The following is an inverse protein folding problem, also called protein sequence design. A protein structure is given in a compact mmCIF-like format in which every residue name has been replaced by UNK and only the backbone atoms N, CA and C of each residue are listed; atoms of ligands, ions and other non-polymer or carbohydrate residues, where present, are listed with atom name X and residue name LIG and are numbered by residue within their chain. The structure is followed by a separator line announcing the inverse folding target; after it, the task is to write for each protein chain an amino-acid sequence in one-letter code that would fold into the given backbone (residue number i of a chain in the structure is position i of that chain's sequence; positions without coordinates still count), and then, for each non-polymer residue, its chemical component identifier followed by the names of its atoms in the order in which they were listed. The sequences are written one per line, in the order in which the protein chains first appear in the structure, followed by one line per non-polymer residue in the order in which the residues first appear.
data_IF_173792323430
#
_entry.id   IF_173792323430
#
_cell.length_a   1.000
_cell.length_b   1.000
_cell.length_c   1.000
_cell.angle_alpha   90.00
_cell.angle_beta   90.00
_cell.angle_gamma   90.00
#
_symmetry.space_group_name_H-M   'P 1'
#
loop_
_entity.id
_entity.type
_entity.pdbx_description
1 polymer ?
#
# COMPACT_ATOMS: atom_id res chain seq x y z
N UNK A 1 41.16 -8.43 -55.66
CA UNK A 1 41.48 -7.37 -54.12
C UNK A 1 40.55 -7.52 -53.53
N UNK A 2 41.12 -8.23 -52.51
CA UNK A 2 39.93 -8.93 -51.32
C UNK A 2 39.48 -7.98 -50.02
N UNK A 3 38.05 -8.37 -50.18
CA UNK A 3 36.63 -7.11 -50.00
C UNK A 3 36.81 -7.17 -48.59
N UNK A 4 37.49 -5.80 -48.42
CA UNK A 4 37.03 -5.20 -46.40
C UNK A 4 36.10 -5.78 -46.66
N UNK A 5 36.02 -6.74 -45.11
CA UNK A 5 34.76 -6.66 -44.22
C UNK A 5 34.32 -5.32 -43.97
N UNK A 6 32.83 -5.07 -43.82
CA UNK A 6 32.17 -4.33 -43.01
C UNK A 6 31.89 -4.08 -41.68
N UNK A 7 31.81 -3.55 -40.89
CA UNK A 7 31.37 -3.98 -39.46
C UNK A 7 29.93 -4.26 -39.63
N UNK A 8 28.78 -4.37 -40.42
CA UNK A 8 27.37 -5.14 -40.73
C UNK A 8 27.95 -6.74 -40.70
N UNK A 9 29.14 -6.54 -41.99
CA UNK A 9 29.73 -8.23 -42.03
C UNK A 9 30.24 -8.89 -40.79
N UNK A 10 31.18 -8.08 -39.74
CA UNK A 10 31.99 -8.35 -38.93
C UNK A 10 30.68 -8.59 -37.72
N UNK A 11 29.34 -8.08 -37.46
CA UNK A 11 28.47 -8.41 -36.38
C UNK A 11 28.01 -9.44 -36.69
N UNK A 12 27.00 -9.98 -38.25
CA UNK A 12 26.45 -10.81 -38.95
C UNK A 12 27.02 -12.32 -38.75
N UNK A 13 28.42 -12.40 -38.65
CA UNK A 13 29.58 -13.44 -38.63
C UNK A 13 30.09 -13.66 -36.63
N UNK A 14 30.02 -12.37 -36.14
CA UNK A 14 30.36 -12.75 -34.80
C UNK A 14 28.80 -13.09 -34.28
N UNK A 15 27.80 -12.97 -34.37
CA UNK A 15 26.09 -13.31 -34.52
C UNK A 15 26.43 -15.12 -34.24
N UNK A 16 26.93 -14.98 -35.58
CA UNK A 16 26.60 -16.76 -36.13
C UNK A 16 27.19 -17.38 -34.82
N UNK A 17 28.61 -17.49 -34.85
CA UNK A 17 29.57 -17.99 -33.77
C UNK A 17 29.00 -18.07 -32.52
N UNK A 18 28.77 -16.82 -31.87
CA UNK A 18 28.42 -16.70 -30.63
C UNK A 18 26.87 -16.41 -29.68
N UNK A 19 26.00 -16.75 -30.94
CA UNK A 19 24.58 -16.07 -30.60
C UNK A 19 24.26 -14.89 -29.95
N UNK A 20 23.25 -14.77 -28.90
CA UNK A 20 23.30 -13.76 -28.56
C UNK A 20 24.27 -13.75 -27.30
N UNK A 21 25.07 -14.02 -27.08
CA UNK A 21 25.93 -13.78 -25.85
C UNK A 21 26.51 -12.28 -25.71
N UNK A 22 27.11 -11.79 -27.07
CA UNK A 22 27.44 -10.44 -26.80
C UNK A 22 26.43 -9.73 -27.45
N UNK A 23 27.05 -7.81 -27.37
CA UNK A 23 25.82 -7.07 -27.83
C UNK A 23 27.03 -6.29 -28.67
N UNK A 24 26.85 -5.42 -29.94
CA UNK A 24 27.97 -5.15 -30.92
C UNK A 24 27.29 -3.53 -31.28
N UNK A 25 26.34 -3.03 -30.68
CA UNK A 25 26.21 -1.63 -30.73
C UNK A 25 26.81 -0.77 -30.66
N UNK A 26 28.16 -0.95 -29.87
CA UNK A 26 29.42 -0.15 -29.92
C UNK A 26 30.68 -0.65 -30.70
N UNK A 27 30.38 -1.65 -31.35
CA UNK A 27 31.59 -2.25 -31.94
C UNK A 27 31.73 -1.14 -33.63
N UNK A 28 33.03 -1.03 -33.88
CA UNK A 28 33.28 -0.43 -34.63
C UNK A 28 34.64 -1.57 -35.32
N UNK A 29 34.36 -1.67 -37.15
CA UNK A 29 35.52 -2.86 -37.78
C UNK A 29 36.46 -1.70 -38.41
N UNK A 30 37.26 -1.72 -38.14
CA UNK A 30 38.42 -0.74 -38.78
C UNK A 30 39.39 -1.57 -39.52
N UNK A 31 39.89 -2.70 -39.42
CA UNK A 31 40.66 -4.13 -39.32
C UNK A 31 40.74 -5.14 -39.22
N UNK A 32 41.14 -6.56 -39.58
CA UNK A 32 40.92 -7.88 -39.48
C UNK A 32 41.67 -7.71 -37.96
N UNK A 33 43.32 -6.62 -38.25
CA UNK A 33 44.55 -6.26 -37.05
C UNK A 33 43.95 -5.73 -35.81
N UNK A 34 42.83 -4.70 -36.02
CA UNK A 34 42.68 -4.05 -35.36
C UNK A 34 41.41 -4.53 -33.84
N UNK A 35 41.78 -4.09 -32.65
CA UNK A 35 40.97 -4.46 -31.81
C UNK A 35 39.62 -3.79 -31.76
N UNK A 36 38.17 -4.60 -31.95
CA UNK A 36 36.59 -3.78 -31.77
C UNK A 36 36.44 -4.07 -30.40
N UNK A 37 35.65 -3.29 -30.00
CA UNK A 37 34.55 -3.58 -29.30
C UNK A 37 33.82 -4.17 -28.88
N UNK A 38 33.45 -5.05 -27.72
CA UNK A 38 32.44 -5.95 -28.16
C UNK A 38 31.83 -5.95 -26.20
N UNK A 39 30.65 -5.60 -26.11
CA UNK A 39 29.96 -6.02 -25.38
C UNK A 39 29.47 -6.68 -24.99
N UNK A 40 30.02 -7.71 -23.96
CA UNK A 40 29.57 -8.73 -23.08
C UNK A 40 28.40 -8.66 -22.35
N UNK A 41 27.18 -9.46 -22.12
CA UNK A 41 25.77 -9.26 -21.77
C UNK A 41 26.06 -9.39 -20.35
N UNK A 42 27.14 -10.05 -19.77
CA UNK A 42 27.36 -10.40 -18.24
C UNK A 42 28.59 -9.31 -18.27
N UNK A 43 29.57 -9.77 -18.10
CA UNK A 43 30.68 -8.84 -18.12
C UNK A 43 30.98 -7.24 -18.36
N UNK A 44 29.91 -6.88 -19.21
CA UNK A 44 30.43 -5.31 -19.90
C UNK A 44 31.36 -5.39 -20.85
N UNK A 45 31.73 -4.25 -21.47
CA UNK A 45 32.79 -4.13 -22.94
C UNK A 45 33.85 -4.56 -22.44
N UNK A 46 34.39 -5.10 -23.46
CA UNK A 46 35.71 -5.54 -23.60
C UNK A 46 36.10 -5.57 -24.92
N UNK A 47 37.70 -5.46 -25.18
CA UNK A 47 38.02 -5.62 -26.72
C UNK A 47 38.53 -6.94 -27.14
N UNK A 48 38.75 -7.33 -28.52
CA UNK A 48 38.77 -8.60 -29.18
C UNK A 48 39.68 -8.17 -30.13
N UNK A 49 40.87 -8.74 -30.87
CA UNK A 49 40.30 -8.94 -32.56
C UNK A 49 39.22 -9.49 -32.87
N UNK A 50 38.58 -9.34 -34.40
CA UNK A 50 37.88 -9.53 -35.17
C UNK A 50 38.12 -11.17 -35.14
N UNK A 51 39.26 -11.73 -35.71
CA UNK A 51 40.05 -13.00 -36.06
C UNK A 51 39.83 -14.20 -35.14
N UNK A 52 40.59 -13.66 -33.92
CA UNK A 52 40.28 -14.53 -32.58
C UNK A 52 38.71 -14.65 -32.40
N UNK A 53 37.89 -13.60 -32.33
CA UNK A 53 36.26 -13.59 -31.85
C UNK A 53 35.56 -14.35 -32.83
N UNK A 54 35.85 -14.55 -34.09
CA UNK A 54 35.34 -14.93 -35.01
C UNK A 54 35.87 -16.64 -35.32
N UNK A 55 37.03 -17.26 -34.37
CA UNK A 55 37.32 -18.43 -34.03
C UNK A 55 36.89 -19.14 -32.67
N UNK A 56 35.52 -18.17 -32.08
CA UNK A 56 35.18 -19.00 -31.16
C UNK A 56 35.78 -18.00 -29.69
N UNK A 57 37.03 -17.32 -29.65
CA UNK A 57 37.37 -16.38 -28.89
C UNK A 57 36.19 -15.49 -28.32
N UNK A 58 36.24 -15.48 -26.66
CA UNK A 58 34.91 -14.79 -26.03
C UNK A 58 35.43 -14.13 -25.18
N UNK A 59 35.07 -12.98 -24.17
CA UNK A 59 35.29 -12.77 -22.96
C UNK A 59 36.20 -13.55 -22.11
N UNK A 60 37.09 -12.90 -21.57
CA UNK A 60 38.18 -13.88 -20.61
C UNK A 60 37.36 -13.58 -19.61
N UNK A 61 36.93 -12.91 -19.34
CA UNK A 61 36.00 -13.08 -17.97
C UNK A 61 35.17 -14.08 -17.37
N UNK A 62 34.37 -14.53 -18.63
CA UNK A 62 33.33 -15.60 -18.85
C UNK A 62 34.15 -16.52 -18.65
N UNK A 63 35.68 -17.03 -19.80
CA UNK A 63 36.29 -18.37 -19.36
C UNK A 63 37.09 -18.13 -17.75
N UNK A 64 37.10 -17.09 -17.32
CA UNK A 64 38.22 -17.17 -15.86
C UNK A 64 37.25 -17.76 -14.76
N UNK A 65 35.51 -17.08 -15.24
CA UNK A 65 34.64 -17.42 -14.20
C UNK A 65 35.17 -15.85 -13.40
N UNK A 66 34.92 -14.82 -13.51
CA UNK A 66 35.17 -13.63 -13.14
C UNK A 66 33.73 -12.81 -12.71
N UNK A 67 33.86 -12.24 -11.79
CA UNK A 67 33.04 -11.89 -11.40
C UNK A 67 32.01 -10.94 -11.77
N UNK A 68 30.87 -10.54 -11.92
CA UNK A 68 30.27 -9.79 -12.58
C UNK A 68 30.25 -8.17 -12.36
N UNK A 69 30.43 -7.24 -12.90
CA UNK A 69 30.30 -5.76 -12.49
C UNK A 69 29.04 -5.61 -12.04
N UNK A 70 29.31 -4.71 -11.55
CA UNK A 70 28.17 -3.96 -9.98
C UNK A 70 26.73 -3.83 -10.42
N UNK A 71 26.83 -2.34 -11.98
CA UNK A 71 26.00 -2.08 -12.63
C UNK A 71 25.19 -3.83 -13.07
N UNK A 72 25.87 -4.44 -13.70
CA UNK A 72 25.03 -5.50 -14.16
C UNK A 72 24.60 -6.81 -13.30
N UNK A 73 25.40 -6.87 -12.08
CA UNK A 73 24.74 -7.36 -11.36
C UNK A 73 23.38 -7.25 -10.80
N UNK A 74 23.23 -5.70 -10.30
CA UNK A 74 22.45 -4.60 -9.85
C UNK A 74 21.45 -4.66 -10.57
N UNK A 75 21.16 -4.89 -11.98
CA UNK A 75 20.25 -4.86 -12.90
C UNK A 75 19.26 -6.36 -12.85
N UNK A 76 20.29 -7.51 -12.73
CA UNK A 76 19.59 -8.31 -13.11
C UNK A 76 19.14 -9.22 -11.53
N UNK A 77 19.92 -8.63 -10.13
CA UNK A 77 19.23 -8.87 -9.06
C UNK A 77 17.77 -8.46 -9.16
N UNK A 78 17.95 -7.12 -9.44
CA UNK A 78 16.55 -5.84 -9.25
C UNK A 78 15.32 -6.63 -10.54
N UNK A 79 15.79 -7.56 -11.09
CA UNK A 79 14.62 -8.42 -12.15
C UNK A 79 14.45 -9.60 -11.40
N UNK A 80 15.28 -10.12 -10.62
CA UNK A 80 15.17 -11.56 -10.36
C UNK A 80 14.61 -11.27 -9.06
N UNK A 81 14.82 -10.23 -7.95
CA UNK A 81 14.13 -9.91 -6.83
C UNK A 81 13.22 -8.94 -7.03
N UNK A 82 12.77 -8.40 -7.77
CA UNK A 82 11.72 -7.23 -8.36
C UNK A 82 12.02 -6.33 -7.18
N UNK A 83 13.55 -5.84 -7.28
CA UNK A 83 13.85 -4.27 -6.22
C UNK A 83 14.02 -4.79 -5.36
N UNK A 84 13.51 -5.93 -4.25
CA UNK A 84 13.54 -6.06 -3.11
C UNK A 84 14.60 -5.89 -2.61
N UNK A 85 16.19 -5.46 -2.98
CA UNK A 85 17.66 -5.49 -2.28
C UNK A 85 18.38 -3.98 -2.70
N UNK A 86 19.47 -3.88 -1.77
CA UNK A 86 19.84 -2.44 -2.07
C UNK A 86 21.71 -3.13 -1.97
N UNK A 87 22.18 -2.72 -3.16
CA UNK A 87 23.41 -3.26 -3.40
C UNK A 87 24.71 -2.39 -3.09
N UNK A 88 24.65 -1.17 -2.40
CA UNK A 88 25.08 -0.15 -2.21
C UNK A 88 26.93 -0.68 -1.96
N UNK A 89 26.61 -1.29 -0.60
CA UNK A 89 27.75 -1.84 -0.59
C UNK A 89 28.53 -3.21 -0.90
N UNK A 90 28.09 -3.56 -2.25
CA UNK A 90 28.59 -4.61 -2.68
C UNK A 90 30.11 -4.43 -3.04
N UNK A 91 30.96 -5.43 -2.79
CA UNK A 91 32.39 -5.43 -3.46
C UNK A 91 33.16 -5.90 -4.07
N UNK A 92 33.03 -6.53 -5.32
CA UNK A 92 33.35 -7.83 -6.15
C UNK A 92 34.81 -8.35 -6.11
N UNK A 93 35.11 -9.54 -6.14
CA UNK A 93 35.91 -9.83 -6.03
C UNK A 93 36.17 -11.15 -7.03
N UNK A 94 35.23 -12.34 -6.97
CA UNK A 94 34.92 -13.28 -7.74
C UNK A 94 33.70 -13.81 -7.47
N UNK A 95 33.22 -14.80 -8.57
CA UNK A 95 32.07 -15.10 -8.33
C UNK A 95 31.12 -16.00 -7.00
N UNK A 96 32.52 -16.58 -6.48
CA UNK A 96 32.61 -17.22 -5.32
C UNK A 96 32.87 -16.46 -4.37
N UNK A 97 32.74 -15.50 -4.62
CA UNK A 97 33.08 -14.55 -3.69
C UNK A 97 31.75 -13.80 -2.74
N UNK A 98 31.60 -13.97 -1.06
CA UNK A 98 30.10 -13.74 -0.82
C UNK A 98 29.78 -11.79 -0.75
N UNK A 99 28.81 -11.48 -1.65
CA UNK A 99 28.91 -10.36 -1.70
C UNK A 99 27.87 -9.63 -0.42
N UNK A 100 28.01 -8.32 -0.05
CA UNK A 100 26.85 -7.54 0.99
C UNK A 100 26.10 -7.38 0.78
N UNK A 101 24.78 -7.84 0.87
CA UNK A 101 23.30 -7.44 -0.21
C UNK A 101 22.36 -6.59 1.90
N UNK A 102 21.90 -5.64 1.30
CA UNK A 102 20.96 -4.92 1.78
C UNK A 102 19.79 -5.54 2.29
N UNK A 103 19.17 -6.07 2.42
CA UNK A 103 17.70 -6.52 2.73
C UNK A 103 16.88 -5.08 3.59
N UNK A 104 15.85 -4.58 3.02
CA UNK A 104 15.31 -3.11 3.66
C UNK A 104 14.85 -3.95 4.92
N UNK A 105 14.52 -5.11 5.30
CA UNK A 105 13.44 -5.82 6.26
C UNK A 105 14.51 -6.24 7.33
N UNK A 106 15.81 -6.82 6.92
CA UNK A 106 17.13 -7.71 7.83
C UNK A 106 18.32 -7.40 7.77
N UNK A 107 18.09 -6.31 7.16
CA UNK A 107 19.62 -5.64 7.24
C UNK A 107 20.60 -6.21 5.97
N UNK A 108 21.95 -5.84 6.55
CA UNK A 108 23.40 -6.45 5.82
C UNK A 108 23.26 -7.77 5.85
N UNK A 109 23.27 -8.69 4.48
CA UNK A 109 23.42 -10.47 4.72
C UNK A 109 24.23 -10.58 3.81
N UNK A 110 25.28 -11.80 4.01
CA UNK A 110 26.24 -12.15 2.74
C UNK A 110 25.78 -13.70 2.04
N UNK A 111 26.27 -13.71 0.28
CA UNK A 111 25.36 -14.24 -0.50
C UNK A 111 26.66 -14.65 -1.51
N UNK A 112 27.03 -15.36 -2.12
CA UNK A 112 27.76 -15.50 -2.96
C UNK A 112 26.32 -15.22 -3.98
N UNK A 113 27.60 -14.29 -5.31
CA UNK A 113 26.60 -14.11 -6.82
C UNK A 113 26.07 -14.80 -7.23
N UNK A 114 26.41 -16.27 -7.53
CA UNK A 114 25.56 -17.16 -8.04
C UNK A 114 24.36 -17.61 -7.12
N UNK A 115 24.48 -18.06 -6.00
CA UNK A 115 23.33 -18.01 -5.25
C UNK A 115 21.97 -17.13 -5.23
N UNK A 116 22.64 -15.59 -5.40
CA UNK A 116 21.65 -14.60 -5.21
C UNK A 116 21.04 -14.41 -6.33
N UNK A 117 21.37 -15.19 -7.38
CA UNK A 117 21.27 -15.23 -8.98
C UNK A 117 20.34 -16.37 -9.27
N UNK A 118 20.21 -17.46 -8.58
CA UNK A 118 19.08 -18.23 -8.65
C UNK A 118 17.77 -18.14 -8.03
N UNK A 119 17.67 -16.88 -7.33
CA UNK A 119 16.58 -16.48 -6.45
C UNK A 119 16.75 -16.96 -5.16
N UNK A 120 17.81 -17.20 -4.59
CA UNK A 120 18.05 -17.08 -3.03
C UNK A 120 18.25 -15.97 -2.39
N UNK A 121 16.86 -15.51 -1.92
CA UNK A 121 16.78 -14.24 -1.03
C UNK A 121 17.27 -14.46 0.22
N UNK A 122 17.20 -13.06 0.52
CA UNK A 122 17.80 -13.30 2.76
C UNK A 122 17.17 -14.24 3.52
N UNK A 123 18.46 -14.80 3.99
CA UNK A 123 17.93 -16.15 4.97
C UNK A 123 17.14 -15.40 6.08
N UNK A 124 16.81 -14.40 6.54
CA UNK A 124 15.51 -13.94 7.40
C UNK A 124 14.49 -13.52 6.80
N UNK A 125 14.45 -13.56 4.99
CA UNK A 125 13.07 -13.63 4.94
C UNK A 125 12.44 -15.24 4.64
N UNK A 126 13.77 -15.81 4.05
CA UNK A 126 13.45 -17.77 3.61
C UNK A 126 13.47 -18.38 4.58
N UNK A 127 14.61 -18.23 5.89
CA UNK A 127 14.46 -19.05 6.68
C UNK A 127 13.87 -18.90 7.90
N UNK A 128 14.20 -20.23 8.36
CA UNK A 128 13.25 -20.54 10.16
C UNK A 128 13.51 -19.63 10.80
N UNK A 129 14.62 -18.80 10.68
CA UNK A 129 15.13 -17.49 11.85
C UNK A 129 13.56 -16.80 12.54
N UNK A 130 13.65 -17.16 13.62
CA UNK A 130 12.11 -16.49 14.40
C UNK A 130 12.36 -14.66 13.63
N UNK A 131 11.60 -14.29 13.25
CA UNK A 131 11.17 -12.18 13.32
C UNK A 131 11.61 -12.02 14.47
N UNK A 132 12.11 -11.10 14.86
CA UNK A 132 12.11 -10.37 16.04
C UNK A 132 11.11 -9.45 16.26
N UNK A 133 10.83 -8.98 17.38
CA UNK A 133 9.97 -7.95 17.58
C UNK A 133 10.04 -6.44 16.81
N UNK A 134 11.18 -6.14 17.25
CA UNK A 134 11.85 -4.95 16.21
C UNK A 134 11.40 -4.74 14.91
N UNK A 135 11.77 -5.94 14.05
CA UNK A 135 11.36 -6.18 12.33
C UNK A 135 10.04 -6.29 12.22
N UNK A 136 9.09 -6.79 13.54
CA UNK A 136 7.97 -7.06 12.84
C UNK A 136 7.39 -5.31 12.92
N UNK A 137 7.53 -4.33 13.96
CA UNK A 137 7.26 -3.45 14.16
C UNK A 137 7.35 -2.41 12.72
N UNK A 138 8.61 -2.66 12.38
CA UNK A 138 9.22 -1.69 11.28
C UNK A 138 8.23 -2.06 10.22
N UNK A 139 7.72 -3.48 9.89
CA UNK A 139 7.32 -3.95 8.93
C UNK A 139 5.87 -3.75 8.75
N UNK A 140 5.51 -3.71 10.40
CA UNK A 140 3.68 -3.59 10.10
C UNK A 140 3.24 -1.91 10.50
N UNK A 141 4.94 -1.19 10.89
CA UNK A 141 4.34 0.25 10.50
C UNK A 141 4.50 0.76 9.06
N UNK A 142 4.83 0.31 8.23
CA UNK A 142 4.53 0.30 6.73
C UNK A 142 3.48 -0.30 6.46
N UNK A 143 2.97 -1.58 6.63
CA UNK A 143 1.80 -2.15 5.64
C UNK A 143 0.70 -1.12 6.42
N UNK A 144 0.72 -0.47 7.46
CA UNK A 144 0.03 0.12 7.97
C UNK A 144 -0.10 1.69 7.86
N UNK A 145 0.84 2.34 7.21
CA UNK A 145 1.34 3.54 7.34
C UNK A 145 1.22 4.28 8.82
N UNK A 146 2.34 3.71 9.69
CA UNK A 146 2.22 3.92 10.86
C UNK A 146 0.92 4.47 11.92
N UNK A 147 -0.20 3.79 11.44
CA UNK A 147 -1.72 3.82 12.68
C UNK A 147 -2.05 2.90 13.46
N UNK A 148 -0.76 2.14 14.33
CA UNK A 148 -1.06 1.34 15.33
C UNK A 148 0.48 1.55 16.36
N UNK A 149 -0.07 1.63 17.50
CA UNK A 149 1.61 1.61 18.08
C UNK A 149 1.98 -0.18 18.91
N UNK A 150 2.89 -0.36 19.19
CA UNK A 150 3.38 -1.41 19.40
C UNK A 150 4.13 -1.11 20.86
N UNK A 151 3.89 -0.54 21.86
CA UNK A 151 4.86 -0.20 22.65
C UNK A 151 4.65 -1.60 24.11
N UNK A 152 3.54 -2.25 23.57
CA UNK A 152 2.96 -3.47 24.24
C UNK A 152 2.95 -4.67 23.32
N UNK A 153 3.82 -4.64 22.62
CA UNK A 153 3.90 -5.79 21.52
C UNK A 153 5.33 -6.52 22.20
N UNK A 154 5.00 -7.83 22.46
CA UNK A 154 6.41 -9.09 22.53
C UNK A 154 6.18 -10.16 21.73
N UNK A 155 7.20 -10.36 20.60
CA UNK A 155 6.65 -11.46 19.81
C UNK A 155 8.10 -12.61 20.04
N UNK A 156 6.85 -13.59 20.77
CA UNK A 156 7.20 -15.11 20.40
C UNK A 156 7.25 -15.77 19.34
N UNK A 157 6.48 -15.45 18.48
CA UNK A 157 6.54 -16.35 17.13
C UNK A 157 5.54 -15.91 16.04
N UNK A 158 5.52 -15.95 14.82
CA UNK A 158 4.60 -15.19 14.02
C UNK A 158 3.04 -15.78 13.90
N UNK A 159 2.84 -17.13 14.58
CA UNK A 159 1.48 -18.00 14.82
C UNK A 159 1.05 -17.08 16.62
N UNK A 160 1.79 -16.79 17.42
CA UNK A 160 1.67 -16.50 18.06
C UNK A 160 0.75 -14.78 18.55
N UNK A 161 -0.66 -14.98 19.03
CA UNK A 161 -0.77 -13.47 18.94
C UNK A 161 -0.18 -12.40 19.85
N UNK A 162 -0.24 -11.51 19.39
CA UNK A 162 0.44 -10.45 20.14
C UNK A 162 -0.21 -9.10 20.20
N UNK A 163 0.11 -8.56 20.73
CA UNK A 163 -1.12 -7.20 21.99
C UNK A 163 -0.38 -5.73 21.06
N UNK A 164 -1.35 -5.45 19.86
CA UNK A 164 -1.04 -4.30 19.20
C UNK A 164 -2.23 -2.93 20.01
N UNK A 165 -1.29 -2.01 19.80
CA UNK A 165 -2.45 -0.85 20.37
C UNK A 165 -3.33 0.14 19.16
N UNK A 166 -4.50 0.11 19.07
CA UNK A 166 -5.23 1.10 17.91
C UNK A 166 -5.05 2.33 18.65
N UNK A 167 -4.59 3.09 18.16
CA UNK A 167 -5.14 4.82 18.39
C UNK A 167 -6.43 4.76 18.62
N UNK A 168 -7.29 3.95 17.74
CA UNK A 168 -8.67 3.85 17.89
C UNK A 168 -9.67 3.09 18.70
N UNK A 169 -9.16 2.48 19.52
CA UNK A 169 -10.14 1.04 20.13
C UNK A 169 -8.90 0.31 21.73
N UNK A 170 -7.95 1.00 21.70
CA UNK A 170 -7.11 0.41 22.84
C UNK A 170 -6.03 -0.94 21.83
N UNK A 171 -5.88 -1.66 22.62
CA UNK A 171 -5.13 -2.87 22.70
C UNK A 171 -6.09 -3.92 22.15
N UNK A 172 -5.92 -4.55 20.93
CA UNK A 172 -6.12 -5.80 20.85
C UNK A 172 -5.20 -6.69 20.20
N UNK A 173 -5.53 -7.78 20.41
CA UNK A 173 -4.29 -9.08 20.16
C UNK A 173 -4.77 -9.59 18.79
N UNK A 174 -3.57 -9.78 17.92
CA UNK A 174 -3.58 -10.73 16.64
C UNK A 174 -2.40 -11.18 16.55
N UNK A 175 -2.75 -12.15 15.47
CA UNK A 175 -1.10 -12.78 14.88
C UNK A 175 -0.23 -12.51 14.24
N UNK A 176 0.81 -12.13 14.38
CA UNK A 176 1.73 -10.75 13.43
C UNK A 176 1.50 -11.43 12.28
N UNK A 177 1.16 -12.60 11.36
CA UNK A 177 1.00 -12.60 10.40
C UNK A 177 0.26 -11.99 9.57
N UNK A 178 -1.29 -11.95 9.98
CA UNK A 178 -2.43 -11.65 9.50
C UNK A 178 -1.82 -10.43 9.70
N UNK A 179 -1.59 -9.91 10.99
CA UNK A 179 -1.80 -8.43 10.86
C UNK A 179 -0.60 -7.64 9.80
N UNK A 180 0.11 -8.28 9.45
CA UNK A 180 1.56 -8.17 7.99
C UNK A 180 1.00 -7.95 6.86
N UNK A 181 -0.37 -9.58 6.80
CA UNK A 181 -0.98 -9.17 5.02
C UNK A 181 -2.03 -8.25 5.37
N UNK A 182 -2.19 -7.09 6.24
CA UNK A 182 -2.88 -5.82 6.10
C UNK A 182 -4.45 -6.14 7.01
N UNK A 183 -4.48 -7.32 7.97
CA UNK A 183 -5.66 -7.31 8.90
C UNK A 183 -5.41 -5.81 9.60
N UNK A 184 -6.08 -4.95 10.01
CA UNK A 184 -6.32 -4.25 10.82
C UNK A 184 -6.85 -4.30 12.03
N UNK A 185 -7.12 -3.14 13.36
CA UNK A 185 -8.01 -3.27 14.69
C UNK A 185 -9.32 -3.95 13.84
N UNK A 186 -9.73 -5.02 14.83
CA UNK A 186 -11.19 -5.36 14.38
C UNK A 186 -12.29 -5.13 14.30
N UNK A 187 -12.06 -3.70 15.19
CA UNK A 187 -12.99 -2.73 15.87
C UNK A 187 -12.97 -1.83 14.44
N UNK A 188 -11.95 -1.11 14.36
CA UNK A 188 -11.56 -0.61 12.69
C UNK A 188 -12.23 -1.00 11.41
N UNK A 189 -12.20 -2.52 11.22
CA UNK A 189 -12.34 -3.34 10.05
C UNK A 189 -14.11 -3.64 10.33
N UNK A 190 -14.44 -3.68 11.40
CA UNK A 190 -16.50 -4.27 11.58
C UNK A 190 -16.73 -2.76 11.26
N UNK A 191 -16.39 -1.49 11.69
CA UNK A 191 -17.14 -0.24 11.17
C UNK A 191 -16.85 0.30 9.75
N UNK A 192 -15.88 -0.51 9.03
CA UNK A 192 -15.59 -0.53 7.69
C UNK A 192 -17.24 -1.05 6.57
N UNK A 193 -17.81 -1.65 7.90
CA UNK A 193 -19.39 -2.42 6.74
C UNK A 193 -20.74 -1.85 7.80
N UNK A 194 -20.43 -0.75 8.40
CA UNK A 194 -21.42 0.58 8.67
C UNK A 194 -21.21 1.58 9.72
N UNK A 195 -21.62 2.55 8.89
CA UNK A 195 -21.48 3.75 8.75
C UNK A 195 -22.22 4.38 10.16
N UNK A 196 -21.06 5.00 11.09
CA UNK A 196 -21.81 5.66 11.88
C UNK A 196 -20.63 6.20 12.93
N UNK A 197 -20.42 7.71 13.10
CA UNK A 197 -19.57 8.60 13.55
C UNK A 197 -19.61 8.43 15.49
N UNK A 198 -18.61 8.32 16.22
CA UNK A 198 -18.79 8.39 17.50
C UNK A 198 -18.05 9.62 17.94
N UNK A 199 -17.40 9.63 19.23
CA UNK A 199 -17.15 10.58 20.36
C UNK A 199 -15.78 10.29 19.88
N UNK A 200 -15.06 9.13 19.95
CA UNK A 200 -13.98 8.61 20.26
C UNK A 200 -13.38 8.86 18.62
N UNK A 201 -14.40 8.50 17.51
CA UNK A 201 -13.96 8.68 16.33
C UNK A 201 -13.44 10.01 16.18
N UNK A 202 -14.17 11.08 16.40
CA UNK A 202 -13.87 13.02 16.51
C UNK A 202 -12.69 13.21 17.64
N UNK A 203 -12.37 12.29 18.85
CA UNK A 203 -11.13 12.70 19.28
C UNK A 203 -9.57 12.01 18.40
N UNK A 204 -9.78 11.18 17.91
CA UNK A 204 -8.66 10.12 17.08
C UNK A 204 -8.79 11.09 15.50
N UNK A 205 -9.68 11.87 15.34
CA UNK A 205 -9.69 12.14 14.07
C UNK A 205 -9.46 13.72 14.34
N UNK A 206 -8.92 14.83 15.02
CA UNK A 206 -9.63 16.44 14.98
C UNK A 206 -9.87 17.09 13.92
N UNK A 207 -8.78 16.53 12.57
CA UNK A 207 -9.19 17.56 11.62
C UNK A 207 -10.36 17.11 10.58
N UNK A 208 -10.94 16.04 10.83
CA UNK A 208 -12.43 15.88 10.22
C UNK A 208 -13.55 16.45 11.06
N UNK A 209 -13.41 17.13 12.17
CA UNK A 209 -14.33 18.18 12.97
C UNK A 209 -14.98 19.27 12.36
N UNK A 210 -14.24 19.77 11.09
CA UNK A 210 -14.30 21.23 10.65
C UNK A 210 -14.60 20.86 9.36
N UNK A 211 -14.74 19.67 8.94
CA UNK A 211 -15.23 19.13 7.36
C UNK A 211 -16.84 19.99 7.37
N UNK A 212 -16.72 20.33 6.24
CA UNK A 212 -18.52 20.73 6.10
C UNK A 212 -19.48 19.51 5.94
N UNK A 213 -20.69 20.18 6.43
CA UNK A 213 -21.84 18.96 6.79
C UNK A 213 -23.11 19.70 7.06
N UNK A 214 -23.93 18.46 7.08
CA UNK A 214 -25.34 19.06 7.70
C UNK A 214 -26.21 18.18 8.30
N UNK A 215 -26.42 18.94 9.67
CA UNK A 215 -28.07 18.02 10.03
C UNK A 215 -28.94 18.06 9.36
N UNK A 216 -29.79 17.43 9.34
CA UNK A 216 -30.94 17.11 8.44
C UNK A 216 -32.20 16.64 8.76
N UNK A 217 -33.73 17.33 9.28
CA UNK A 217 -35.27 16.40 9.10
C UNK A 217 -35.47 15.98 7.86
N UNK A 218 -36.10 14.72 7.44
CA UNK A 218 -37.16 14.11 6.57
C UNK A 218 -38.21 13.62 7.25
N UNK A 219 -38.99 13.88 6.24
CA UNK A 219 -39.98 13.21 6.30
C UNK A 219 -39.98 12.05 5.49
N UNK A 220 -40.45 11.02 5.52
CA UNK A 220 -40.20 9.72 4.40
C UNK A 220 -41.46 9.12 4.53
N UNK A 221 -41.92 8.50 3.50
CA UNK A 221 -43.46 8.63 2.68
C UNK A 221 -44.31 8.80 3.60
N UNK A 222 -44.23 10.58 3.79
CA UNK A 222 -44.77 10.61 5.05
C UNK A 222 -45.96 9.92 6.29
N UNK A 223 -44.51 9.04 6.26
CA UNK A 223 -45.52 8.19 7.66
C UNK A 223 -44.63 8.26 8.81
N UNK A 224 -43.32 8.61 8.64
CA UNK A 224 -42.44 9.29 9.84
C UNK A 224 -41.16 10.36 9.42
N UNK A 225 -40.70 10.75 10.48
CA UNK A 225 -39.73 11.64 10.38
C UNK A 225 -38.40 11.21 10.37
N UNK A 226 -37.42 11.26 10.34
CA UNK A 226 -36.01 10.54 10.28
C UNK A 226 -34.99 12.10 10.42
N UNK A 227 -33.92 12.00 11.55
CA UNK A 227 -33.33 13.01 11.85
C UNK A 227 -31.78 12.23 10.79
N UNK A 228 -31.04 13.10 10.66
CA UNK A 228 -29.14 12.38 10.20
C UNK A 228 -28.19 13.29 10.18
N UNK A 229 -27.27 13.16 9.76
CA UNK A 229 -26.38 14.05 9.44
C UNK A 229 -25.53 13.61 7.82
N UNK A 230 -24.87 14.63 7.34
CA UNK A 230 -24.31 14.27 5.98
C UNK A 230 -23.03 15.04 5.33
N UNK A 231 -21.86 14.78 5.02
CA UNK A 231 -21.12 15.58 4.60
C UNK A 231 -21.38 16.07 2.87
N UNK A 232 -22.72 15.20 2.52
CA UNK A 232 -22.69 15.59 1.02
C UNK A 232 -23.80 16.54 0.70
N UNK A 233 -23.31 17.43 -0.05
CA UNK A 233 -24.20 18.85 -0.51
C UNK A 233 -25.50 18.47 -0.89
N UNK A 234 -25.83 16.89 -1.15
CA UNK A 234 -27.59 16.89 -1.51
C UNK A 234 -27.98 15.71 -0.64
N UNK A 235 -28.95 15.76 0.03
CA UNK A 235 -29.34 14.99 0.88
C UNK A 235 -30.50 13.99 0.06
N UNK A 236 -30.92 14.00 -0.96
CA UNK A 236 -30.97 12.65 -2.28
C UNK A 236 -30.27 11.86 -2.14
N UNK A 237 -29.24 12.06 -1.72
CA UNK A 237 -28.23 10.57 -2.79
C UNK A 237 -27.96 9.89 -1.20
N UNK A 238 -28.65 9.84 -0.14
CA UNK A 238 -28.85 9.39 1.09
C UNK A 238 -29.83 7.98 1.19
N UNK A 239 -30.82 8.79 0.09
CA UNK A 239 -32.48 8.04 -0.08
C UNK A 239 -32.63 7.47 -1.29
N UNK A 240 -31.52 6.77 -1.77
CA UNK A 240 -31.84 6.15 -2.97
C UNK A 240 -33.26 5.20 -3.32
N UNK A 241 -34.37 5.32 -3.98
CA UNK A 241 -35.64 4.75 -3.99
C UNK A 241 -36.23 4.65 -3.51
N UNK A 242 -36.36 6.21 -2.50
CA UNK A 242 -37.19 6.01 -1.26
C UNK A 242 -37.90 7.69 -1.42
N UNK A 243 -39.09 8.02 -0.84
CA UNK A 243 -39.98 8.48 -1.37
C UNK A 243 -39.74 9.82 0.14
N UNK A 244 -39.08 11.09 -0.01
CA UNK A 244 -39.42 11.60 0.97
C UNK A 244 -38.99 13.22 0.33
N UNK A 245 -39.42 13.67 1.51
CA UNK A 245 -39.04 15.56 1.35
C UNK A 245 -38.70 16.02 2.78
N UNK A 246 -37.52 17.06 2.25
CA UNK A 246 -36.89 17.95 3.26
C UNK A 246 -37.72 18.84 4.22
N UNK A 247 -37.55 18.71 5.84
CA UNK A 247 -38.38 19.36 6.35
C UNK A 247 -37.65 20.70 6.80
N UNK A 248 -36.26 20.29 7.27
CA UNK A 248 -34.99 21.17 7.64
C UNK A 248 -33.75 20.69 7.74
N UNK A 249 -32.82 21.53 7.34
CA UNK A 249 -31.53 21.28 6.96
C UNK A 249 -30.69 22.40 7.53
N UNK A 250 -29.78 21.88 8.58
CA UNK A 250 -28.89 23.46 9.19
C UNK A 250 -27.28 22.94 8.63
N UNK A 251 -26.28 23.61 7.74
CA UNK A 251 -25.15 23.39 7.42
C UNK A 251 -24.43 23.31 8.89
N UNK A 252 -23.67 22.81 9.27
CA UNK A 252 -22.95 22.50 10.29
C UNK A 252 -21.73 22.10 10.27
N UNK A 253 -20.10 22.22 10.47
CA UNK A 253 -19.25 21.59 10.80
C UNK A 253 -19.66 20.10 11.64
N UNK A 254 -19.30 19.32 11.09
CA UNK A 254 -19.36 17.42 11.05
C UNK A 254 -19.34 17.19 12.51
N UNK A 255 -18.31 17.69 13.18
CA UNK A 255 -18.36 17.07 14.96
C UNK A 255 -19.72 17.91 15.57
N UNK A 256 -20.21 18.98 14.91
CA UNK A 256 -21.54 19.61 15.78
C UNK A 256 -22.47 19.63 15.19
N UNK A 257 -22.49 18.63 13.71
CA UNK A 257 -23.92 18.37 13.43
C UNK A 257 -23.93 17.11 13.84
N UNK A 258 -22.80 16.31 14.71
CA UNK A 258 -22.91 14.71 15.18
C UNK A 258 -23.27 15.50 16.51
N UNK A 259 -23.09 16.41 17.15
CA UNK A 259 -23.54 16.86 18.14
C UNK A 259 -24.87 16.87 18.47
N UNK A 260 -25.02 17.74 17.32
CA UNK A 260 -26.67 18.02 17.65
C UNK A 260 -27.39 16.87 17.27
N UNK A 261 -27.12 15.99 16.00
CA UNK A 261 -28.11 14.43 16.23
C UNK A 261 -28.12 13.79 17.41
N UNK A 262 -26.84 13.34 17.99
CA UNK A 262 -26.97 12.92 19.78
C UNK A 262 -28.17 13.67 20.95
N UNK A 263 -27.82 15.17 21.25
CA UNK A 263 -28.31 16.11 21.83
C UNK A 263 -30.06 15.82 21.52
N UNK A 264 -30.64 15.27 19.75
CA UNK A 264 -31.25 15.40 19.59
C UNK A 264 -32.44 14.08 20.10
N UNK A 265 -31.21 12.82 19.71
CA UNK A 265 -31.51 11.22 20.07
C UNK A 265 -31.75 11.64 21.63
N UNK A 266 -30.86 11.65 22.64
CA UNK A 266 -31.22 11.83 23.62
C UNK A 266 -32.26 12.60 24.35
N UNK A 267 -32.48 13.86 23.80
CA UNK A 267 -33.75 14.02 24.67
C UNK A 267 -35.25 14.26 24.01
N UNK A 268 -35.00 13.86 23.19
CA UNK A 268 -36.15 12.75 22.62
C UNK A 268 -36.37 11.60 22.59
N UNK A 269 -35.60 10.00 23.44
CA UNK A 269 -35.46 9.03 23.22
C UNK A 269 -36.75 8.57 23.65
N UNK A 270 -37.58 8.52 24.53
CA UNK A 270 -39.11 7.86 24.76
C UNK A 270 -39.59 8.29 23.74
N UNK A 271 -39.52 8.89 22.77
CA UNK A 271 -40.63 8.92 21.43
C UNK A 271 -40.05 8.63 20.53
N UNK A 272 -39.03 8.02 20.34
CA UNK A 272 -37.72 7.14 19.29
C UNK A 272 -38.99 5.86 19.04
N UNK A 273 -39.16 5.43 17.74
CA UNK A 273 -39.59 3.96 16.92
C UNK A 273 -38.95 2.95 17.82
N UNK A 274 -39.53 2.26 17.96
CA UNK A 274 -39.28 0.25 18.67
C UNK A 274 -38.79 -0.14 17.42
N UNK A 275 -37.97 -0.70 16.76
CA UNK A 275 -37.56 -1.91 15.87
C UNK A 275 -38.89 -2.48 15.93
N UNK A 276 -40.13 -3.44 16.68
CA UNK A 276 -40.90 -4.13 16.02
C UNK A 276 -41.83 -2.87 15.22
N UNK A 277 -42.00 -1.51 15.65
CA UNK A 277 -42.96 -0.86 15.44
C UNK A 277 -42.65 -0.60 13.34
N UNK A 278 -41.81 -0.60 12.96
CA UNK A 278 -41.46 0.00 11.61
C UNK A 278 -40.74 -1.32 11.10
N UNK A 279 -40.84 -2.61 11.10
CA UNK A 279 -40.67 -3.95 10.10
C UNK A 279 -41.07 -4.16 9.08
N UNK A 280 -41.78 -3.23 8.19
CA UNK A 280 -42.35 -2.95 7.08
C UNK A 280 -41.74 -1.67 6.17
N UNK A 281 -40.90 -1.28 6.55
CA UNK A 281 -39.95 -0.05 6.03
C UNK A 281 -38.81 -0.18 5.40
N UNK A 282 -38.63 0.22 3.98
CA UNK A 282 -37.57 0.28 3.86
C UNK A 282 -36.54 1.25 3.96
N UNK A 283 -36.19 1.42 5.34
CA UNK A 283 -35.12 2.23 5.92
C UNK A 283 -34.41 1.73 6.39
N UNK A 284 -32.79 1.96 6.74
CA UNK A 284 -32.05 1.85 7.73
C UNK A 284 -31.68 3.23 8.47
N UNK A 285 -31.23 2.42 9.77
CA UNK A 285 -30.62 3.54 10.44
C UNK A 285 -32.20 3.93 11.98
N UNK A 286 -32.81 2.72 12.25
CA UNK A 286 -33.88 2.95 12.79
C UNK A 286 -34.47 3.34 13.98
N UNK A 287 -33.23 3.89 15.33
CA UNK A 287 -32.73 4.95 16.22
C UNK A 287 -33.03 6.02 15.62
N UNK A 288 -33.10 5.94 14.54
CA UNK A 288 -32.75 7.59 14.36
C UNK A 288 -34.43 8.75 13.70
N UNK A 289 -35.93 7.77 13.74
CA UNK A 289 -36.88 7.67 13.28
C UNK A 289 -37.41 7.80 14.66
N UNK A 290 -39.03 8.94 14.16
CA UNK A 290 -39.93 9.59 15.05
C UNK A 290 -40.62 9.91 14.39
N UNK A 291 -42.26 9.91 15.16
CA UNK A 291 -43.38 9.64 14.88
C UNK A 291 -43.58 10.98 13.87
N UNK A 292 -44.74 11.54 12.88
CA UNK A 292 -44.41 12.42 12.45
C UNK A 292 -45.10 14.00 12.92
N UNK A 293 -45.58 13.71 13.87
CA UNK A 293 -46.27 14.64 15.03
C UNK A 293 -45.54 15.39 15.46
N UNK A 294 -43.98 14.60 15.37
CA UNK A 294 -43.04 15.53 16.63
C UNK A 294 -42.62 16.40 15.14
N UNK A 295 -42.27 16.12 14.44
CA UNK A 295 -41.59 16.90 13.16
C UNK A 295 -41.46 18.40 13.43
N UNK A 296 -42.61 19.27 14.06
CA UNK A 296 -42.43 20.57 14.03
C UNK A 296 -41.67 21.11 15.03
N UNK A 297 -41.38 20.05 16.24
CA UNK A 297 -40.59 20.10 17.41
C UNK A 297 -39.33 20.14 16.77
N UNK A 298 -39.08 19.09 16.17
CA UNK A 298 -37.82 18.72 15.67
C UNK A 298 -36.99 19.69 14.40
N UNK A 299 -38.05 20.20 13.81
CA UNK A 299 -37.54 21.14 12.83
C UNK A 299 -37.12 22.55 13.52
N UNK A 300 -37.94 22.67 14.91
CA UNK A 300 -37.35 23.94 16.09
C UNK A 300 -36.31 23.70 16.30
N UNK A 301 -35.46 22.68 16.63
CA UNK A 301 -34.27 21.86 17.37
C UNK A 301 -33.56 22.46 16.08
N UNK A 302 -33.28 22.20 14.43
CA UNK A 302 -32.78 22.13 14.26
C UNK A 302 -32.35 23.74 13.10
N UNK A 303 -33.98 24.53 13.13
CA UNK A 303 -33.78 25.55 13.14
C UNK A 303 -32.92 26.71 13.83
N UNK A 304 -32.71 26.38 15.02
CA UNK A 304 -31.89 27.02 16.33
C UNK A 304 -31.01 27.20 15.56
N UNK A 305 -30.25 26.32 15.50
CA UNK A 305 -28.33 25.78 14.60
C UNK A 305 -28.76 26.49 13.43
N UNK A 306 -29.37 27.23 12.54
CA UNK A 306 -29.17 28.26 11.37
C UNK A 306 -28.95 29.61 11.81
N UNK A 307 -29.87 30.24 12.97
CA UNK A 307 -29.37 31.45 13.81
C UNK A 307 -28.26 32.04 14.14
N UNK A 308 -27.20 31.27 14.11
CA UNK A 308 -26.26 31.26 15.21
C UNK A 308 -24.88 31.62 13.84
N UNK A 309 -25.01 32.08 12.62
CA UNK A 309 -24.63 32.05 11.42
C UNK A 309 -24.33 33.56 11.09
N UNK A 310 -24.86 34.05 11.60
CA UNK A 310 -25.42 35.64 10.96
C UNK A 310 -25.32 36.48 11.84
N UNK A 311 -23.64 36.52 12.89
CA UNK A 311 -23.63 37.57 13.38
C UNK A 311 -22.14 37.44 13.36
#
# INVERSE_FOLDING_TARGET
MSKKLTTKQFVQRAERVHGNRYDYALSVFTGVDNKVTIICRVHGPFQQRPADHHRGSGCALCNERQALTKDVFTDRANEKHNCQYSYEKVKYKNVTTKVKIVCPEHGTFEQTQKDHMYGYGCPSCGGTKKVTTKQFIARARVAHKSKYSYKKTNLDGMNTNVTITCGVHGDFSQRPADHLNGVGCPVCGAKKQGGGYSETFFLQCPGVKKIPAQVYLVSVDNHFCKIGITKKRYIKQRFPGIHFSVLAAAPLPLYEAFLKEQQILDKFQSYRYKIKDLQKLRCTGWTECFPLSLAPILKQEIDKCVGLNNV
#
